data_IF_334620246036
#
_entry.id   IF_334620246036
#
_cell.length_a   1.000
_cell.length_b   1.000
_cell.length_c   1.000
_cell.angle_alpha   90.00
_cell.angle_beta   90.00
_cell.angle_gamma   90.00
#
_symmetry.space_group_name_H-M   'P 1'
#
loop_
_entity.id
_entity.type
_entity.pdbx_description
1 polymer ?
#
# COMPACT_ATOMS: atom_id res chain seq x y z
N UNK A 1 7.94 2.78 21.32
CA UNK A 1 7.46 3.27 19.64
C UNK A 1 5.98 3.96 20.05
N UNK A 2 5.68 4.95 19.10
CA UNK A 2 4.34 4.96 19.08
C UNK A 2 3.77 4.00 18.17
N UNK A 3 2.25 3.67 18.91
CA UNK A 3 1.25 3.13 18.21
C UNK A 3 1.06 3.17 16.78
N UNK A 4 1.00 2.39 15.27
CA UNK A 4 0.43 2.32 13.95
C UNK A 4 -1.10 2.89 14.48
N UNK A 5 -0.78 3.89 13.25
CA UNK A 5 -2.26 4.53 12.90
C UNK A 5 -3.39 3.38 11.66
N UNK A 6 -4.52 3.88 12.22
CA UNK A 6 -5.04 2.94 11.42
C UNK A 6 -5.76 3.23 10.49
N UNK A 7 -5.12 3.47 9.46
CA UNK A 7 -5.78 5.00 7.86
C UNK A 7 -5.97 3.86 7.06
N UNK A 8 -6.96 4.37 6.34
CA UNK A 8 -7.78 4.18 5.20
C UNK A 8 -7.60 4.84 4.10
N UNK A 9 -7.80 4.58 2.97
CA UNK A 9 -7.95 5.36 1.82
C UNK A 9 -9.66 5.25 1.13
N UNK A 10 -10.40 6.14 0.99
CA UNK A 10 -12.06 5.70 0.37
C UNK A 10 -11.85 6.82 -1.11
N UNK A 11 -12.65 6.45 -1.90
CA UNK A 11 -13.18 6.86 -2.95
C UNK A 11 -14.55 6.96 -2.51
N UNK A 12 -15.05 8.66 -3.41
CA UNK A 12 -16.54 8.75 -3.00
C UNK A 12 -16.58 9.58 -4.89
N UNK A 13 -18.02 9.33 -4.77
CA UNK A 13 -18.41 10.39 -6.69
C UNK A 13 -19.16 11.52 -5.91
N UNK A 14 -18.51 12.77 -6.15
CA UNK A 14 -19.12 14.06 -5.78
C UNK A 14 -20.13 14.08 -6.37
N UNK A 15 -20.32 14.17 -7.60
CA UNK A 15 -21.16 14.61 -9.00
C UNK A 15 -20.74 13.48 -10.40
N UNK A 16 -22.15 13.76 -10.97
CA UNK A 16 -21.85 12.45 -12.49
C UNK A 16 -20.36 12.89 -12.73
N UNK A 17 -19.67 11.77 -12.76
CA UNK A 17 -18.53 11.38 -13.33
C UNK A 17 -17.42 11.83 -12.52
N UNK A 18 -17.24 12.22 -11.47
CA UNK A 18 -16.25 13.20 -11.22
C UNK A 18 -16.11 12.17 -9.27
N UNK A 19 -15.14 12.02 -9.62
CA UNK A 19 -14.39 11.56 -8.15
C UNK A 19 -13.62 12.04 -7.23
N UNK A 20 -13.93 11.49 -5.89
CA UNK A 20 -12.27 12.58 -5.30
C UNK A 20 -12.24 11.24 -4.17
N UNK A 21 -11.00 11.29 -3.33
CA UNK A 21 -10.67 10.44 -2.20
C UNK A 21 -10.65 11.07 -1.12
N UNK A 22 -10.54 10.75 -0.03
CA UNK A 22 -10.55 10.57 1.13
C UNK A 22 -9.73 9.98 2.17
N UNK A 23 -8.93 10.77 3.08
CA UNK A 23 -8.01 9.79 3.77
C UNK A 23 -9.18 9.61 5.14
N UNK A 24 -9.02 8.58 5.91
CA UNK A 24 -9.88 8.32 7.39
C UNK A 24 -8.99 7.40 7.82
N UNK A 25 -9.04 8.06 9.36
CA UNK A 25 -8.52 7.42 10.47
C UNK A 25 -9.22 6.48 11.45
N UNK A 26 -9.42 5.42 11.82
CA UNK A 26 -9.89 4.69 12.73
C UNK A 26 -9.79 4.93 14.05
N UNK A 27 -10.51 5.56 14.69
CA UNK A 27 -10.55 6.39 16.15
C UNK A 27 -10.52 4.95 17.43
N UNK A 28 -9.97 5.42 18.44
CA UNK A 28 -10.12 4.69 19.42
C UNK A 28 -11.80 4.08 19.76
N UNK A 29 -13.03 4.51 19.47
CA UNK A 29 -14.09 4.21 19.83
C UNK A 29 -14.57 3.52 18.33
N UNK A 30 -13.84 3.28 17.81
CA UNK A 30 -14.27 2.74 16.16
C UNK A 30 -14.40 3.16 15.13
N UNK A 31 -15.03 4.70 15.30
CA UNK A 31 -15.72 5.80 14.48
C UNK A 31 -13.93 6.00 13.59
N UNK A 32 -14.74 6.05 12.25
CA UNK A 32 -13.75 7.07 11.15
C UNK A 32 -14.13 8.23 11.32
N UNK A 33 -12.97 9.07 11.13
CA UNK A 33 -12.34 10.36 11.22
C UNK A 33 -11.57 10.68 10.00
N UNK A 34 -11.93 11.87 9.19
CA UNK A 34 -11.70 12.62 7.90
C UNK A 34 -10.71 13.13 8.52
N UNK A 35 -9.45 12.60 8.05
CA UNK A 35 -8.23 13.61 8.44
C UNK A 35 -7.96 14.86 6.91
N UNK A 36 -7.96 14.05 5.84
CA UNK A 36 -7.50 14.62 4.54
C UNK A 36 -8.76 14.06 3.23
N UNK A 37 -8.91 15.28 2.54
CA UNK A 37 -10.18 14.88 1.07
C UNK A 37 -9.63 15.99 0.08
N UNK A 38 -9.65 15.25 -0.97
CA UNK A 38 -8.69 15.29 -2.02
C UNK A 38 -9.73 17.40 -2.72
N UNK A 39 -9.01 18.34 -2.90
CA UNK A 39 -9.94 18.80 -3.20
C UNK A 39 -10.57 19.13 -4.23
N UNK A 40 -10.01 18.96 -5.78
CA UNK A 40 -10.45 18.73 -6.67
C UNK A 40 -10.88 17.47 -7.30
N UNK A 41 -12.11 17.40 -8.06
CA UNK A 41 -12.74 15.96 -8.75
C UNK A 41 -11.74 16.00 -9.76
N UNK A 42 -11.96 14.24 -10.07
CA UNK A 42 -11.23 13.28 -11.21
C UNK A 42 -12.17 12.71 -12.17
N UNK A 43 -11.96 12.08 -13.43
CA UNK A 43 -12.61 11.75 -14.02
C UNK A 43 -13.12 10.05 -14.03
N UNK A 44 -11.95 9.82 -13.20
CA UNK A 44 -12.06 8.44 -12.85
C UNK A 44 -11.84 7.76 -11.32
N UNK A 45 -12.49 6.50 -11.19
CA UNK A 45 -12.76 6.67 -9.76
C UNK A 45 -10.81 5.37 -9.46
N UNK A 46 -10.61 4.70 -10.69
CA UNK A 46 -9.02 4.65 -10.82
C UNK A 46 -8.05 5.61 -10.18
N UNK A 47 -8.08 6.91 -11.21
CA UNK A 47 -7.26 8.04 -10.92
C UNK A 47 -7.17 8.72 -9.43
N UNK A 48 -8.41 8.69 -9.16
CA UNK A 48 -9.14 9.19 -7.40
C UNK A 48 -8.27 7.98 -6.47
N UNK A 49 -8.59 6.79 -6.49
CA UNK A 49 -7.80 6.16 -5.74
C UNK A 49 -6.28 5.75 -6.01
N UNK A 50 -5.41 6.29 -7.10
CA UNK A 50 -3.91 6.27 -7.34
C UNK A 50 -3.87 7.37 -6.25
N UNK A 51 -4.25 8.34 -6.78
CA UNK A 51 -4.00 9.55 -6.29
C UNK A 51 -3.87 9.66 -4.38
N UNK A 52 -5.17 9.23 -3.95
CA UNK A 52 -5.20 9.02 -2.96
C UNK A 52 -4.26 7.97 -1.80
N UNK A 53 -4.00 6.80 -2.72
CA UNK A 53 -2.68 6.06 -2.17
C UNK A 53 -1.31 6.80 -2.69
N UNK A 54 -1.04 7.47 -3.09
CA UNK A 54 0.19 8.49 -3.33
C UNK A 54 0.19 9.61 -2.21
N UNK A 55 -1.18 10.19 -1.65
CA UNK A 55 -0.92 10.85 -0.57
C UNK A 55 -0.84 10.25 1.06
N UNK A 56 -1.70 9.04 0.74
CA UNK A 56 -1.56 8.08 1.95
C UNK A 56 0.00 7.84 2.26
N UNK A 57 0.98 7.20 1.42
CA UNK A 57 2.13 7.18 1.47
C UNK A 57 3.11 8.48 1.68
N UNK A 58 2.96 9.54 1.07
CA UNK A 58 3.63 11.06 1.71
C UNK A 58 2.90 11.04 3.14
N UNK A 59 2.23 10.54 4.04
CA UNK A 59 1.90 10.89 5.43
C UNK A 59 2.81 9.90 6.59
N UNK A 60 3.04 9.12 5.57
CA UNK A 60 3.66 7.69 6.58
C UNK A 60 5.06 7.76 6.22
N UNK A 61 6.29 8.78 7.51
CA UNK A 61 7.75 8.61 7.19
C UNK A 61 8.23 7.28 6.83
N UNK A 62 7.74 6.15 7.47
CA UNK A 62 8.17 4.48 8.04
C UNK A 62 8.03 3.86 6.86
N UNK A 63 7.63 4.29 5.53
CA UNK A 63 6.52 3.23 4.85
C UNK A 63 7.99 2.03 4.41
N UNK A 64 9.38 2.63 4.66
CA UNK A 64 10.19 2.13 3.51
C UNK A 64 11.10 1.41 5.34
N UNK A 65 10.52 1.50 6.33
CA UNK A 65 11.16 0.59 7.40
C UNK A 65 10.36 -0.91 7.66
N UNK A 66 10.88 -2.04 7.71
CA UNK A 66 10.24 -2.94 8.22
C UNK A 66 11.39 -3.83 8.37
N UNK A 67 11.23 -5.21 8.84
CA UNK A 67 9.75 -5.35 9.70
C UNK A 67 10.62 -4.75 11.07
N UNK A 68 9.76 -4.62 12.28
CA UNK A 68 9.57 -3.84 12.96
C UNK A 68 10.42 -4.55 14.10
N UNK A 69 9.93 -6.02 13.84
CA UNK A 69 10.53 -6.86 14.44
C UNK A 69 11.78 -7.89 13.96
N UNK A 70 13.01 -8.20 14.44
CA UNK A 70 14.06 -8.87 14.34
C UNK A 70 13.57 -10.27 13.35
N UNK A 71 13.75 -10.20 12.33
CA UNK A 71 13.44 -11.85 11.56
C UNK A 71 14.02 -12.64 12.41
N UNK A 72 13.73 -13.41 13.42
CA UNK A 72 14.43 -14.70 13.91
C UNK A 72 14.97 -14.93 13.01
N UNK A 73 16.57 -15.26 12.88
CA UNK A 73 17.47 -16.06 12.33
C UNK A 73 16.97 -17.26 11.41
N UNK A 74 16.62 -17.17 10.33
CA UNK A 74 16.13 -17.95 9.30
C UNK A 74 16.97 -19.21 9.40
N UNK A 75 16.80 -20.88 9.74
CA UNK A 75 17.44 -21.24 10.14
C UNK A 75 18.69 -21.60 8.74
N UNK A 76 19.58 -21.49 9.04
CA UNK A 76 20.45 -21.12 7.34
C UNK A 76 20.42 -22.32 6.34
N UNK A 77 20.11 -22.00 5.36
CA UNK A 77 19.75 -23.21 4.36
C UNK A 77 21.10 -23.81 4.06
N UNK A 78 20.75 -25.03 4.04
CA UNK A 78 21.67 -26.29 3.72
C UNK A 78 22.57 -25.67 2.27
N UNK A 79 23.24 -25.40 2.02
CA UNK A 79 24.01 -25.00 0.73
C UNK A 79 23.58 -26.54 -0.47
N UNK A 80 23.58 -26.32 -1.49
CA UNK A 80 23.50 -26.99 -2.40
C UNK A 80 23.70 -27.84 -3.31
N UNK A 81 22.70 -28.59 -3.29
CA UNK A 81 23.26 -29.46 -4.52
C UNK A 81 21.70 -29.89 -5.36
N UNK A 82 21.71 -30.61 -7.10
CA UNK A 82 22.63 -29.38 -7.68
C UNK A 82 21.45 -29.65 -9.21
N UNK A 83 21.85 -29.27 -10.30
CA UNK A 83 21.36 -29.82 -11.86
C UNK A 83 20.20 -28.83 -12.09
N UNK A 84 20.25 -27.69 -12.34
CA UNK A 84 19.16 -26.84 -13.28
C UNK A 84 20.10 -27.39 -14.73
N UNK A 85 19.12 -27.80 -15.29
CA UNK A 85 19.14 -27.88 -16.64
C UNK A 85 18.64 -27.41 -17.61
N UNK A 86 18.59 -26.00 -17.88
CA UNK A 86 18.28 -25.35 -18.93
C UNK A 86 18.32 -25.47 -20.57
N UNK A 87 17.96 -26.68 -20.88
CA UNK A 87 18.14 -27.45 -22.09
C UNK A 87 17.21 -26.27 -23.19
N UNK A 88 17.36 -25.31 -23.71
CA UNK A 88 17.07 -24.42 -24.85
C UNK A 88 17.89 -25.00 -25.89
N UNK A 89 16.52 -26.25 -26.89
CA UNK A 89 16.96 -26.60 -27.98
C UNK A 89 17.41 -25.51 -28.87
N UNK A 90 17.95 -25.23 -29.67
CA UNK A 90 17.70 -24.46 -30.79
C UNK A 90 17.17 -24.55 -31.74
N UNK A 91 16.04 -24.35 -33.04
CA UNK A 91 15.63 -25.22 -34.18
C UNK A 91 16.75 -25.17 -35.27
N UNK A 92 16.49 -26.76 -35.88
CA UNK A 92 17.75 -26.09 -37.69
C UNK A 92 16.71 -25.29 -38.60
#
# INVERSE_FOLDING_TARGET
MAPLRHLAVTVFQANANAFRWRLVELLPDGQWSVIEEQASTVKSYSAAMAAGLVRLQGMVEDLSVGPREEEADAPAAKAASGMFGFGFGLPK
#
